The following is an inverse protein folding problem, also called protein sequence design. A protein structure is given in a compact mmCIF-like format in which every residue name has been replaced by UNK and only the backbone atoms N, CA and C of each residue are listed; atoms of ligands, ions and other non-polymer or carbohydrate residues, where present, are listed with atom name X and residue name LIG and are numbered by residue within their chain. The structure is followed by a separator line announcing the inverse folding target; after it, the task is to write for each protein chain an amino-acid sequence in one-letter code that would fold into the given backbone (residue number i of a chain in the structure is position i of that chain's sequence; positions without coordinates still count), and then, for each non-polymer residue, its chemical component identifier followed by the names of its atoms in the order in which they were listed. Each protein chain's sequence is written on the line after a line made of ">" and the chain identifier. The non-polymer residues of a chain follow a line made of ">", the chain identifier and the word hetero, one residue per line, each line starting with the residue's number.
data_IF_997364873897
#
_entry.id   IF_997364873897
#
_cell.length_a   1.000
_cell.length_b   1.000
_cell.length_c   1.000
_cell.angle_alpha   90.00
_cell.angle_beta   90.00
_cell.angle_gamma   90.00
#
_symmetry.space_group_name_H-M   'P 1'
#
loop_
_entity.id
_entity.type
_entity.pdbx_description
1 polymer ?
#
# COMPACT_ATOMS: atom_id res chain seq x y z
N UNK A 1 -22.95 -0.75 21.53
CA UNK A 1 -21.67 -0.27 20.98
C UNK A 1 -22.53 0.90 20.34
N UNK A 2 -22.81 2.54 20.61
CA UNK A 2 -23.48 3.67 19.57
C UNK A 2 -23.51 3.66 18.88
N UNK A 3 -24.50 3.91 18.22
CA UNK A 3 -24.42 4.41 16.45
C UNK A 3 -23.65 5.18 15.59
N UNK A 4 -23.20 6.16 16.74
CA UNK A 4 -21.87 6.87 16.68
C UNK A 4 -20.48 6.39 16.37
N UNK A 5 -20.33 5.37 17.52
CA UNK A 5 -19.39 4.53 17.42
C UNK A 5 -19.04 3.66 16.52
N UNK A 6 -20.36 3.24 15.77
CA UNK A 6 -20.15 1.70 14.39
C UNK A 6 -20.19 2.88 13.55
N UNK A 7 -20.26 4.53 13.34
CA UNK A 7 -19.93 5.30 12.19
C UNK A 7 -18.62 5.48 11.89
N UNK A 8 -17.82 5.70 13.31
CA UNK A 8 -16.51 5.77 13.33
C UNK A 8 -15.32 5.26 12.79
N UNK A 9 -15.92 3.78 13.27
CA UNK A 9 -15.25 2.52 12.96
C UNK A 9 -15.14 2.39 11.84
N UNK A 10 -16.43 2.51 10.71
CA UNK A 10 -16.38 2.15 9.27
C UNK A 10 -15.88 3.34 8.72
N UNK A 11 -15.87 4.99 8.89
CA UNK A 11 -15.06 5.55 8.26
C UNK A 11 -13.53 5.37 8.69
N UNK A 12 -13.37 5.06 9.93
CA UNK A 12 -11.95 4.82 10.05
C UNK A 12 -11.60 3.32 9.37
N UNK A 13 -12.30 2.23 9.21
CA UNK A 13 -11.67 0.98 8.35
C UNK A 13 -11.77 1.51 6.93
N UNK A 14 -12.63 2.19 6.36
CA UNK A 14 -12.21 2.92 4.87
C UNK A 14 -10.77 3.93 4.48
N UNK A 15 -11.13 4.54 5.84
CA UNK A 15 -9.42 5.33 5.79
C UNK A 15 -7.93 4.26 6.19
N UNK A 16 -7.95 3.34 6.97
CA UNK A 16 -6.99 2.47 6.78
C UNK A 16 -7.19 1.46 4.98
N UNK A 17 -8.26 1.41 4.61
CA UNK A 17 -8.34 0.45 3.45
C UNK A 17 -7.58 1.51 2.61
N UNK A 18 -8.33 2.95 2.20
CA UNK A 18 -7.38 3.84 1.36
C UNK A 18 -5.85 3.83 1.68
N UNK A 19 -5.45 4.06 2.84
CA UNK A 19 -4.23 4.07 3.13
C UNK A 19 -3.24 3.14 2.61
N UNK A 20 -4.05 2.21 2.33
CA UNK A 20 -3.19 0.47 1.76
C UNK A 20 -3.52 0.64 0.53
N UNK A 21 -4.72 1.33 -0.27
CA UNK A 21 -4.91 0.74 -1.45
C UNK A 21 -4.06 1.76 -2.77
N UNK A 22 -2.82 1.87 -3.29
CA UNK A 22 -2.01 2.21 -4.20
C UNK A 22 -1.60 1.48 -5.27
N UNK A 23 -0.65 1.63 -6.21
CA UNK A 23 -0.53 1.39 -7.45
C UNK A 23 -0.42 0.02 -7.47
N UNK A 24 0.23 -0.84 -6.46
CA UNK A 24 0.25 -2.54 -6.68
C UNK A 24 -1.31 -2.73 -6.38
N UNK A 25 -1.95 -2.54 -5.20
CA UNK A 25 -3.15 -3.32 -5.41
C UNK A 25 -3.97 -2.67 -6.38
N UNK A 26 -3.88 -2.01 -7.19
CA UNK A 26 -4.47 -1.98 -8.37
C UNK A 26 -4.03 -3.07 -9.33
N UNK A 27 -2.75 -3.42 -10.13
CA UNK A 27 -1.85 -4.04 -11.21
C UNK A 27 -1.35 -5.67 -10.75
N UNK A 28 -1.35 -5.95 -8.75
CA UNK A 28 -0.90 -6.80 -8.89
C UNK A 28 -2.02 -7.84 -8.60
N UNK A 29 -2.96 -7.59 -8.14
CA UNK A 29 -4.38 -8.91 -8.13
C UNK A 29 -4.53 -9.19 -9.84
N UNK A 30 -4.80 -8.04 -10.77
CA UNK A 30 -5.36 -8.24 -12.16
C UNK A 30 -4.04 -9.10 -12.77
N UNK A 31 -3.28 -8.91 -12.74
CA UNK A 31 -1.93 -9.74 -13.40
C UNK A 31 -1.86 -10.77 -12.63
N UNK A 32 -2.66 -11.23 -11.36
CA UNK A 32 -2.04 -12.70 -10.92
C UNK A 32 -3.42 -13.18 -11.71
N UNK A 33 -4.76 -13.04 -11.76
CA UNK A 33 -5.78 -13.23 -12.49
C UNK A 33 -6.08 -13.75 -13.90
N UNK A 34 -4.57 -12.72 -14.47
CA UNK A 34 -3.95 -13.21 -16.13
C UNK A 34 -3.08 -14.29 -15.97
N UNK A 35 -2.41 -14.63 -15.25
CA UNK A 35 -1.36 -15.90 -14.82
C UNK A 35 -2.09 -16.73 -14.46
N UNK A 36 -2.92 -16.87 -13.66
CA UNK A 36 -3.45 -18.27 -12.65
C UNK A 36 -4.30 -18.90 -13.38
N UNK A 37 -5.41 -17.85 -14.41
CA UNK A 37 -6.46 -18.58 -15.11
C UNK A 37 -7.58 -19.58 -14.51
N UNK A 38 -7.73 -20.53 -15.02
CA UNK A 38 -8.90 -21.22 -14.04
C UNK A 38 -8.10 -21.71 -12.43
N UNK A 39 -6.70 -21.31 -12.42
CA UNK A 39 -5.72 -21.73 -10.89
C UNK A 39 -6.16 -20.44 -10.04
N UNK A 40 -7.25 -19.53 -10.55
CA UNK A 40 -7.04 -18.20 -9.98
C UNK A 40 -7.09 -18.63 -8.35
N UNK A 41 -8.53 -19.59 -8.10
CA UNK A 41 -8.38 -19.64 -6.45
C UNK A 41 -6.86 -20.22 -5.51
N UNK A 42 -6.25 -21.01 -6.14
CA UNK A 42 -4.76 -21.15 -5.45
C UNK A 42 -4.24 -19.79 -5.28
N UNK A 43 -3.56 -19.01 -7.06
CA UNK A 43 -3.09 -17.97 -6.95
C UNK A 43 -3.86 -17.20 -5.70
N UNK A 44 -5.14 -17.13 -5.83
CA UNK A 44 -5.65 -15.81 -4.53
C UNK A 44 -5.27 -15.78 -3.04
N UNK A 45 -5.62 -17.55 -2.99
CA UNK A 45 -5.35 -17.98 -1.73
C UNK A 45 -3.55 -17.26 -0.73
N UNK A 46 -2.77 -17.76 -1.71
CA UNK A 46 -1.05 -17.09 -1.32
C UNK A 46 -0.90 -16.01 -1.20
N UNK A 47 -1.85 -14.49 -2.55
CA UNK A 47 -2.82 -13.37 -2.42
C UNK A 47 -2.75 -12.83 -1.17
N UNK A 48 -3.99 -13.47 -1.40
CA UNK A 48 -4.42 -12.74 0.17
C UNK A 48 -3.52 -12.71 1.79
N UNK A 49 -3.12 -13.89 2.06
CA UNK A 49 -2.04 -14.10 2.96
C UNK A 49 -1.49 -13.31 2.82
N UNK A 50 -0.62 -12.44 1.91
CA UNK A 50 0.28 -11.97 1.57
C UNK A 50 0.50 -10.40 1.57
N UNK A 51 -0.90 -10.00 1.01
CA UNK A 51 -1.04 -8.45 0.21
C UNK A 51 -2.10 -7.95 1.66
N UNK A 52 -2.76 -9.00 2.16
CA UNK A 52 -3.98 -8.91 2.86
C UNK A 52 -3.59 -9.11 4.89
N UNK A 53 -3.10 -10.42 4.93
CA UNK A 53 -3.27 -11.01 6.50
C UNK A 53 -1.91 -10.34 6.78
N UNK A 54 -0.93 -10.59 5.90
CA UNK A 54 0.42 -9.97 6.69
C UNK A 54 0.56 -8.57 6.96
N UNK A 55 -0.05 -7.39 6.42
CA UNK A 55 -0.11 -6.20 6.36
C UNK A 55 -0.81 -5.80 7.72
N UNK A 56 -2.25 -6.34 8.03
CA UNK A 56 -3.09 -5.98 8.89
C UNK A 56 -2.49 -6.66 10.46
N UNK A 57 -2.12 -7.69 10.07
CA UNK A 57 -0.64 -8.43 11.38
C UNK A 57 0.33 -7.41 11.86
N UNK A 58 1.26 -6.68 10.36
CA UNK A 58 2.10 -5.91 10.66
C UNK A 58 1.79 -4.85 11.24
N UNK A 59 0.45 -4.09 11.09
CA UNK A 59 -0.32 -3.05 11.29
C UNK A 59 -0.50 -3.38 12.76
N UNK A 60 -1.38 -4.29 13.44
CA UNK A 60 -1.57 -5.10 14.75
C UNK A 60 -0.07 -4.83 15.62
N UNK A 61 1.08 -5.74 14.85
CA UNK A 61 1.89 -5.67 15.66
C UNK A 61 2.93 -4.22 16.08
N UNK A 62 2.76 -3.02 14.96
CA UNK A 62 3.30 -2.01 15.23
C UNK A 62 1.96 -1.11 16.60
N UNK A 63 0.98 -1.26 16.54
CA UNK A 63 0.03 -0.56 17.76
C UNK A 63 0.84 -0.81 18.94
N UNK A 64 0.92 -2.04 19.02
CA UNK A 64 2.12 -2.52 20.52
C UNK A 64 2.76 -1.98 20.66
N UNK A 65 4.17 -1.18 19.94
CA UNK A 65 4.85 -0.40 19.96
C UNK A 65 4.23 0.96 19.51
N UNK A 66 3.10 1.42 19.83
CA UNK A 66 2.28 2.56 19.65
C UNK A 66 2.90 3.90 18.63
N UNK A 67 3.26 3.08 17.16
CA UNK A 67 3.95 3.66 16.30
C UNK A 67 5.05 3.78 16.17
N UNK A 68 6.07 3.03 17.53
CA UNK A 68 7.04 3.61 17.53
C UNK A 68 8.22 2.58 16.51
N UNK A 69 8.53 3.08 15.33
CA UNK A 69 9.00 2.81 14.17
C UNK A 69 10.60 1.80 14.52
N UNK A 70 11.44 2.69 15.26
CA UNK A 70 12.93 2.66 16.12
C UNK A 70 12.38 1.34 16.90
N UNK A 71 11.58 1.12 17.86
CA UNK A 71 12.32 0.35 18.96
C UNK A 71 11.28 -0.89 18.24
N UNK A 72 10.21 -1.13 17.14
CA UNK A 72 9.98 -2.38 16.14
C UNK A 72 11.03 -2.84 15.73
N UNK A 73 12.37 -1.89 14.94
CA UNK A 73 13.05 -2.33 14.09
C UNK A 73 14.31 -2.60 14.99
N UNK A 74 14.30 -2.37 16.10
CA UNK A 74 15.48 -2.53 17.70
C UNK A 74 15.73 -3.50 17.67
N UNK A 75 15.01 -4.95 17.85
CA UNK A 75 14.66 -6.26 18.10
C UNK A 75 15.57 -6.52 17.53
N UNK A 76 15.92 -6.23 15.86
CA UNK A 76 17.10 -6.99 15.08
C UNK A 76 19.13 -5.86 15.51
N UNK A 77 18.86 -5.30 16.61
CA UNK A 77 19.82 -4.39 16.90
C UNK A 77 19.91 -3.20 16.44
N UNK A 78 19.91 -2.17 17.04
CA UNK A 78 20.41 -0.90 17.02
C UNK A 78 20.77 -0.10 15.41
N UNK A 79 21.93 -0.75 14.85
CA UNK A 79 22.11 -0.42 13.50
C UNK A 79 21.98 -1.06 12.42
N UNK A 80 21.68 -3.00 12.58
CA UNK A 80 20.62 -3.47 11.18
C UNK A 80 19.08 -3.02 11.35
N UNK A 81 18.70 -3.38 12.99
CA UNK A 81 16.81 -2.70 12.81
C UNK A 81 16.94 -1.35 11.96
N UNK A 82 17.78 -0.06 12.23
CA UNK A 82 17.78 1.19 12.02
C UNK A 82 18.06 1.02 10.31
N UNK A 83 18.73 0.10 9.76
CA UNK A 83 19.25 -0.16 8.32
C UNK A 83 18.30 -0.81 7.59
N UNK A 84 18.14 -1.79 7.82
CA UNK A 84 16.45 -2.19 7.54
C UNK A 84 15.45 -1.12 7.32
N UNK A 85 14.81 -0.63 8.60
CA UNK A 85 14.07 0.39 8.43
C UNK A 85 14.14 1.50 7.41
N UNK A 86 15.66 1.72 7.44
CA UNK A 86 15.63 2.63 6.43
C UNK A 86 15.77 2.19 4.57
N UNK A 87 16.18 1.03 4.52
CA UNK A 87 15.68 0.38 3.10
C UNK A 87 14.27 0.10 3.15
N UNK A 88 13.40 -0.10 3.94
CA UNK A 88 12.01 -0.18 3.54
C UNK A 88 11.24 1.24 3.31
N UNK A 89 11.89 2.05 4.16
CA UNK A 89 11.20 3.21 3.81
C UNK A 89 11.33 3.80 2.22
N UNK A 90 12.95 3.55 2.18
CA UNK A 90 13.55 3.95 0.72
C UNK A 90 12.69 3.07 -0.55
N UNK A 91 12.02 2.20 -0.25
CA UNK A 91 11.53 1.40 -1.00
C UNK A 91 10.16 1.74 -1.45
N UNK A 92 9.54 1.58 -0.01
CA UNK A 92 8.26 2.71 -0.38
C UNK A 92 8.29 3.96 -0.63
N UNK A 93 9.10 5.04 -0.51
CA UNK A 93 9.26 6.19 -0.95
C UNK A 93 9.99 6.73 -2.38
N UNK A 94 11.16 7.13 -2.76
CA UNK A 94 11.43 7.34 -3.86
C UNK A 94 12.02 6.38 -5.00
N UNK A 95 12.38 5.22 -4.02
CA UNK A 95 13.18 4.18 -5.07
C UNK A 95 12.17 3.27 -5.31
N UNK A 96 10.79 3.30 -5.20
CA UNK A 96 10.09 2.28 -5.06
C UNK A 96 8.49 2.50 -5.70
N UNK A 97 7.56 2.28 -4.60
CA UNK A 97 6.64 2.40 -4.49
C UNK A 97 5.88 3.95 -5.21
N UNK A 98 6.85 5.31 -4.42
CA UNK A 98 5.99 6.63 -5.02
C UNK A 98 6.09 6.48 -6.83
N UNK A 99 7.56 6.40 -7.50
CA UNK A 99 7.43 6.42 -8.93
C UNK A 99 6.83 5.19 -9.70
N UNK A 100 6.28 4.35 -8.67
CA UNK A 100 5.28 3.19 -9.31
C UNK A 100 4.13 3.83 -9.43
N UNK A 101 4.06 4.58 -8.46
CA UNK A 101 2.71 5.62 -8.35
C UNK A 101 2.52 6.29 -9.27
N UNK A 102 3.68 7.26 -9.88
CA UNK A 102 3.48 8.08 -10.99
C UNK A 102 3.67 7.56 -12.14
N UNK A 103 4.63 6.16 -12.42
CA UNK A 103 4.16 5.67 -14.00
C UNK A 103 3.10 5.06 -14.01
N UNK A 104 2.05 4.24 -13.00
CA UNK A 104 0.81 3.81 -13.18
C UNK A 104 -0.10 5.09 -13.29
N UNK A 105 0.22 6.28 -12.52
CA UNK A 105 -1.09 7.51 -13.62
C UNK A 105 -1.02 7.74 -14.58
N UNK A 106 0.55 7.40 -14.94
CA UNK A 106 0.90 7.82 -16.72
C UNK A 106 -0.03 7.44 -17.82
N UNK A 107 0.37 6.03 -17.02
CA UNK A 107 0.11 4.78 -18.42
C UNK A 107 -1.63 4.51 -18.56
N UNK A 108 -2.04 4.82 -17.24
CA UNK A 108 -3.48 4.50 -17.16
C UNK A 108 -4.57 6.02 -17.70
N UNK A 109 -3.57 7.26 -17.86
CA UNK A 109 -4.24 8.19 -18.56
C UNK A 109 -3.53 8.20 -20.18
N UNK A 110 -2.72 7.27 -20.02
CA UNK A 110 -2.21 7.78 -21.64
C UNK A 110 -3.11 6.93 -22.62
N UNK A 111 -4.15 5.74 -22.00
CA UNK A 111 -4.83 5.20 -22.71
C UNK A 111 -6.41 6.04 -23.11
N UNK A 112 -6.67 7.45 -22.38
CA UNK A 112 -7.54 7.63 -23.11
C UNK A 112 -6.80 8.93 -23.66
N UNK A 113 -5.95 9.53 -23.28
CA UNK A 113 -4.67 10.69 -23.62
C UNK A 113 -3.29 9.96 -24.43
N UNK A 114 -3.66 9.35 -25.82
CA UNK A 114 -2.00 9.29 -26.78
C UNK A 114 -1.27 10.41 -27.06
N UNK A 115 -0.09 10.25 -26.78
CA UNK A 115 0.62 11.65 -26.84
C UNK A 115 0.94 12.04 -25.93
N UNK A 116 0.57 11.99 -24.37
CA UNK A 116 1.04 12.22 -23.00
C UNK A 116 2.75 11.97 -23.02
N UNK A 117 3.19 12.84 -22.95
CA UNK A 117 4.93 12.68 -22.38
C UNK A 117 4.80 12.20 -20.97
N UNK A 118 5.19 11.36 -20.49
CA UNK A 118 5.77 10.44 -19.69
C UNK A 118 6.78 11.58 -18.71
N UNK A 119 7.50 11.97 -19.11
CA UNK A 119 8.82 13.54 -18.73
C UNK A 119 7.99 14.41 -18.09
N UNK A 120 6.90 14.90 -19.16
CA UNK A 120 6.24 16.53 -18.73
C UNK A 120 5.36 15.91 -17.36
N UNK A 121 5.05 15.40 -17.69
CA UNK A 121 3.62 14.19 -16.62
C UNK A 121 4.57 14.27 -15.33
N UNK A 122 5.38 13.99 -15.76
CA UNK A 122 6.27 13.06 -13.92
C UNK A 122 6.72 14.59 -13.48
N UNK A 123 7.21 15.63 -14.34
CA UNK A 123 7.32 16.53 -13.52
C UNK A 123 6.22 17.32 -12.85
N UNK A 124 4.91 17.63 -13.53
CA UNK A 124 3.85 18.11 -13.05
C UNK A 124 3.35 16.96 -11.75
N UNK A 125 3.43 16.06 -11.60
CA UNK A 125 2.88 15.05 -10.76
C UNK A 125 4.08 15.34 -9.52
N UNK A 126 5.05 15.43 -9.56
CA UNK A 126 6.07 15.98 -8.53
C UNK A 126 5.91 16.87 -8.27
N UNK A 127 5.84 18.61 -9.18
CA UNK A 127 5.22 19.36 -8.82
C UNK A 127 3.85 19.28 -7.39
N UNK A 128 3.17 18.36 -7.87
CA UNK A 128 1.95 18.51 -7.41
C UNK A 128 2.14 18.04 -5.72
N UNK A 129 3.08 16.24 -5.82
CA UNK A 129 3.71 16.00 -4.86
C UNK A 129 3.79 16.82 -3.59
N UNK A 130 5.08 17.86 -4.55
CA UNK A 130 6.04 19.19 -3.66
C UNK A 130 4.69 19.96 -2.90
N UNK A 131 3.67 20.26 -3.49
CA UNK A 131 2.99 21.50 -3.08
C UNK A 131 1.95 20.82 -1.80
N UNK A 132 1.74 19.50 -1.76
CA UNK A 132 0.77 18.91 -1.31
C UNK A 132 1.33 18.43 0.07
N UNK A 133 2.55 18.29 -0.01
CA UNK A 133 3.30 17.48 0.81
C UNK A 133 4.10 18.77 2.08
N UNK A 134 4.48 19.83 1.02
CA UNK A 134 4.65 20.79 2.25
C UNK A 134 4.08 21.54 3.09
N UNK A 135 2.24 21.35 2.81
CA UNK A 135 1.17 21.18 3.89
C UNK A 135 1.31 20.13 4.64
N UNK A 136 1.52 19.67 5.53
CA UNK A 136 0.93 18.33 6.27
C UNK A 136 -0.11 18.39 6.70
N UNK A 137 -1.25 18.91 6.21
CA UNK A 137 -2.43 18.15 7.31
C UNK A 137 -3.91 18.47 6.75
N UNK A 138 -4.65 19.29 5.92
CA UNK A 138 -5.60 19.02 5.54
C UNK A 138 -5.99 18.87 3.79
N UNK A 139 -5.14 18.62 3.08
CA UNK A 139 -5.63 17.83 1.70
C UNK A 139 -5.45 16.31 1.73
N UNK A 140 -4.62 15.58 2.31
CA UNK A 140 -4.62 14.34 2.35
C UNK A 140 -6.10 13.54 3.14
N UNK A 141 -6.27 14.58 4.17
CA UNK A 141 -7.90 14.11 4.88
C UNK A 141 -8.64 14.39 3.92
N UNK A 142 -9.06 15.29 3.04
CA UNK A 142 -9.94 15.98 2.62
C UNK A 142 -10.19 14.65 1.18
N UNK A 143 -9.00 14.42 0.51
CA UNK A 143 -8.79 13.30 -0.41
C UNK A 143 -8.96 11.94 -0.27
N UNK A 144 -8.86 11.18 1.15
CA UNK A 144 -8.88 10.26 1.86
C UNK A 144 -10.80 10.14 2.01
N UNK A 145 -11.19 11.33 2.66
CA UNK A 145 -12.60 11.38 3.25
C UNK A 145 -13.49 11.34 1.76
N UNK A 146 -12.93 11.98 0.53
CA UNK A 146 -14.13 12.48 -0.59
C UNK A 146 -13.75 11.54 -1.42
N UNK A 147 -12.47 11.27 -1.85
CA UNK A 147 -11.84 10.25 -3.19
C UNK A 147 -11.85 8.85 -2.96
N UNK A 148 -11.84 8.18 -1.96
CA UNK A 148 -11.41 6.99 -1.02
C UNK A 148 -12.85 6.17 -1.25
N UNK A 149 -14.02 6.61 -0.98
CA UNK A 149 -15.28 6.42 -0.89
C UNK A 149 -15.82 6.48 -2.62
N UNK A 150 -15.38 6.94 -3.46
CA UNK A 150 -15.98 7.65 -4.94
C UNK A 150 -15.09 6.34 -5.94
N UNK A 151 -14.03 5.83 -5.01
CA UNK A 151 -12.90 5.25 -5.76
C UNK A 151 -13.47 3.67 -5.90
N UNK A 152 -13.74 3.43 -4.56
CA UNK A 152 -14.40 2.40 -3.88
C UNK A 152 -15.52 1.97 -4.59
N UNK A 153 -16.38 3.16 -5.12
CA UNK A 153 -17.95 2.67 -5.70
C UNK A 153 -17.70 2.29 -7.06
N UNK A 154 -16.83 3.78 -7.62
CA UNK A 154 -16.10 3.01 -9.29
C UNK A 154 -15.49 1.59 -9.09
N UNK A 155 -14.56 1.20 -8.77
CA UNK A 155 -14.19 -0.52 -8.33
C UNK A 155 -15.21 -1.55 -8.33
N UNK A 156 -16.09 -1.20 -7.22
CA UNK A 156 -17.13 -2.12 -6.92
C UNK A 156 -18.16 -2.03 -8.53
N UNK A 157 -18.41 -0.62 -9.24
CA UNK A 157 -19.27 -1.02 -9.71
C UNK A 157 -18.35 -1.41 -11.05
N UNK A 158 -17.26 -1.67 -11.54
CA UNK A 158 -16.27 -2.76 -12.50
C UNK A 158 -16.78 -3.70 -12.18
N UNK A 159 -16.29 -4.17 -11.20
CA UNK A 159 -16.20 -5.64 -10.87
C UNK A 159 -17.63 -6.24 -11.09
N UNK A 160 -18.84 -5.61 -10.78
CA UNK A 160 -20.07 -6.12 -11.09
C UNK A 160 -20.49 -5.90 -12.20
N UNK A 161 -20.38 -5.18 -13.17
CA UNK A 161 -20.68 -4.84 -14.48
C UNK A 161 -19.59 -5.54 -15.68
N UNK A 162 -18.49 -6.13 -14.60
CA UNK A 162 -18.09 -6.84 -15.37
C UNK A 162 -17.97 -8.19 -15.26
N UNK A 163 -18.00 -9.06 -14.43
CA UNK A 163 -18.81 -9.76 -14.11
C UNK A 163 -20.32 -10.27 -14.73
N UNK A 164 -21.20 -9.31 -14.89
CA UNK A 164 -22.64 -9.29 -15.81
C UNK A 164 -22.26 -9.22 -17.42
N UNK A 165 -21.23 -8.92 -17.51
CA UNK A 165 -20.76 -8.79 -18.89
C UNK A 165 -19.65 -9.79 -19.42
N UNK A 166 -19.53 -10.54 -18.73
CA UNK A 166 -18.37 -11.35 -18.68
C UNK A 166 -18.41 -12.10 -19.96
N UNK A 167 -17.59 -12.95 -20.84
CA UNK A 167 -16.92 -13.30 -21.74
C UNK A 167 -17.30 -14.68 -21.59
N UNK A 168 -17.85 -15.47 -22.47
CA UNK A 168 -18.42 -16.93 -22.54
C UNK A 168 -16.99 -17.72 -22.33
N UNK A 169 -15.90 -17.46 -23.12
CA UNK A 169 -14.47 -18.16 -23.21
C UNK A 169 -13.93 -17.69 -22.58
N UNK A 170 -13.51 -18.78 -21.66
CA UNK A 170 -12.49 -18.80 -20.30
C UNK A 170 -11.36 -19.68 -20.86
N UNK A 171 -9.69 -19.23 -20.41
CA UNK A 171 -8.50 -19.99 -20.76
C UNK A 171 -8.44 -20.70 -19.44
N UNK A 172 -7.66 -21.69 -19.69
CA UNK A 172 -7.30 -23.00 -18.91
C UNK A 172 -5.79 -22.69 -18.47
N UNK A 173 -5.21 -22.67 -17.32
CA UNK A 173 -3.83 -22.68 -16.68
C UNK A 173 -2.55 -24.03 -17.70
N UNK A 174 -1.86 -23.97 -18.43
CA UNK A 174 -1.18 -24.94 -19.33
C UNK A 174 -0.73 -25.80 -17.67
N UNK A 175 -0.14 -24.93 -16.59
CA UNK A 175 0.33 -25.42 -15.47
C UNK A 175 -0.59 -26.07 -14.65
N UNK A 176 -0.55 -27.51 -14.59
CA UNK A 176 -1.94 -28.26 -13.85
C UNK A 176 -1.60 -27.93 -11.82
N UNK A 177 -0.05 -27.60 -11.31
CA UNK A 177 0.22 -27.44 -10.16
C UNK A 177 -0.42 -26.38 -9.78
N UNK A 178 -1.09 -26.87 -8.46
CA UNK A 178 -2.06 -25.86 -7.52
C UNK A 178 -0.65 -24.93 -6.74
N UNK A 179 0.26 -25.94 -6.41
CA UNK A 179 1.22 -25.24 -5.08
C UNK A 179 1.57 -24.30 -5.85
N UNK A 180 2.16 -24.26 -7.41
CA UNK A 180 2.75 -23.55 -8.11
C UNK A 180 1.74 -22.02 -8.14
N UNK A 181 1.12 -22.35 -8.36
CA UNK A 181 -0.22 -20.67 -8.41
C UNK A 181 -0.12 -20.71 -7.25
N UNK A 182 -0.55 -21.07 -6.04
CA UNK A 182 -0.44 -20.57 -4.72
C UNK A 182 0.81 -19.54 -4.32
N UNK A 183 2.15 -20.35 -4.85
CA UNK A 183 3.18 -19.67 -4.17
C UNK A 183 3.86 -18.47 -5.29
N UNK A 184 3.22 -18.37 -6.77
CA UNK A 184 2.63 -17.26 -7.73
C UNK A 184 2.46 -16.31 -7.10
N UNK A 185 0.92 -16.30 -6.37
CA UNK A 185 0.41 -15.49 -5.51
C UNK A 185 0.92 -15.34 -4.26
N UNK A 186 1.86 -15.95 -3.67
CA UNK A 186 2.57 -15.24 -2.26
C UNK A 186 3.52 -14.14 -2.83
N UNK A 187 4.64 -14.52 -3.85
CA UNK A 187 5.17 -13.56 -4.37
C UNK A 187 4.45 -12.21 -4.80
N UNK A 188 3.62 -12.75 -5.73
CA UNK A 188 3.04 -11.38 -6.39
C UNK A 188 2.20 -10.14 -4.86
N UNK A 189 1.65 -10.85 -4.20
CA UNK A 189 1.01 -10.54 -2.94
C UNK A 189 2.67 -9.04 -2.34
N UNK A 190 3.76 -9.69 -2.33
CA UNK A 190 5.11 -9.18 -1.69
C UNK A 190 5.06 -7.68 -2.17
N UNK A 191 4.33 -7.76 -3.94
CA UNK A 191 4.78 -6.39 -5.14
C UNK A 191 3.92 -5.65 -4.80
N UNK A 192 2.81 -5.83 -3.70
CA UNK A 192 2.05 -4.40 -3.24
C UNK A 192 2.37 -3.37 -2.30
N UNK A 193 3.76 -4.47 -1.59
CA UNK A 193 4.10 -3.43 -0.14
C UNK A 193 3.77 -3.09 0.68
N UNK A 194 2.49 -3.77 0.73
CA UNK A 194 1.63 -3.31 1.99
C UNK A 194 2.15 -3.98 3.40
N UNK A 195 2.84 -4.62 3.31
CA UNK A 195 3.57 -4.67 4.95
C UNK A 195 4.60 -3.95 5.08
N UNK A 196 5.63 -3.68 3.78
CA UNK A 196 5.91 -2.50 3.97
C UNK A 196 5.29 -1.40 4.61
N UNK A 197 4.49 -0.72 3.83
CA UNK A 197 3.57 0.27 4.59
C UNK A 197 2.88 0.48 5.75
N UNK A 198 2.33 -0.68 6.47
CA UNK A 198 1.90 -1.50 7.36
C UNK A 198 2.72 -0.52 8.84
N UNK A 199 3.78 -0.59 8.32
CA UNK A 199 5.22 -0.11 9.48
C UNK A 199 4.95 1.89 9.42
N UNK A 200 5.20 1.94 8.43
CA UNK A 200 4.64 3.69 8.34
C UNK A 200 3.53 4.15 8.35
N UNK A 201 2.86 3.79 8.29
CA UNK A 201 1.26 4.01 8.50
C UNK A 201 0.73 4.19 9.78
N UNK A 202 1.10 2.82 10.60
CA UNK A 202 0.71 2.77 11.34
C UNK A 202 0.88 3.94 12.75
N UNK A 203 2.39 4.89 12.65
CA UNK A 203 1.99 5.82 13.53
C UNK A 203 1.30 6.96 12.91
N UNK A 204 0.54 7.20 11.63
CA UNK A 204 -0.30 7.75 10.93
C UNK A 204 -1.66 7.61 11.77
N UNK A 205 -1.81 6.40 11.73
CA UNK A 205 -3.55 5.87 11.96
C UNK A 205 -3.14 6.17 13.69
N UNK A 206 -2.35 5.61 14.50
CA UNK A 206 -1.86 6.07 15.89
C UNK A 206 -2.71 7.56 16.41
N UNK A 207 -1.52 8.35 15.13
CA UNK A 207 -2.06 9.84 15.65
C UNK A 207 -3.78 10.29 15.02
N UNK A 208 -4.25 9.83 14.44
CA UNK A 208 -5.63 10.26 14.14
C UNK A 208 -6.73 9.63 15.18
N UNK A 209 -6.26 8.91 16.07
CA UNK A 209 -7.05 8.30 16.98
C UNK A 209 -6.46 9.64 18.02
N UNK A 210 -8.09 9.98 19.04
CA UNK A 210 -8.27 11.27 19.67
C UNK A 210 -8.15 10.28 21.55
N UNK A 211 -7.04 11.00 21.62
CA UNK A 211 -7.42 10.23 23.06
C UNK A 211 -6.56 8.98 23.20
N UNK A 212 -5.33 8.42 22.75
CA UNK A 212 -5.31 6.90 22.31
C UNK A 212 -4.92 6.46 24.24
N UNK A 213 -4.47 7.01 24.91
CA UNK A 213 -4.62 7.09 26.66
C UNK A 213 -4.96 6.93 27.14
N UNK A 214 -6.33 7.18 27.19
CA UNK A 214 -7.81 7.20 27.87
C UNK A 214 -8.98 6.01 27.60
N UNK A 215 -8.71 5.41 26.15
CA UNK A 215 -9.90 5.00 25.90
C UNK A 215 -9.27 2.95 26.00
N UNK A 216 -10.11 2.83 27.09
CA UNK A 216 -9.77 1.23 27.52
C UNK A 216 -10.84 0.25 26.19
N UNK A 217 -11.54 1.35 25.57
CA UNK A 217 -11.94 0.55 24.25
C UNK A 217 -11.33 0.32 23.15
N UNK A 218 -10.06 1.16 22.94
CA UNK A 218 -9.47 1.84 21.84
C UNK A 218 -8.82 0.11 21.19
N UNK A 219 -8.58 -0.69 22.05
CA UNK A 219 -7.94 -2.17 21.22
C UNK A 219 -8.95 -2.51 20.08
N UNK A 220 -10.22 -3.10 21.16
CA UNK A 220 -11.40 -3.24 20.17
C UNK A 220 -11.55 -2.37 18.73
N UNK A 221 -11.60 -1.25 19.20
CA UNK A 221 -11.59 -0.25 17.64
C UNK A 221 -11.25 -0.38 16.60
N UNK A 222 -9.66 -0.16 17.10
CA UNK A 222 -8.54 -0.47 16.11
C UNK A 222 -8.59 -1.71 15.35
N UNK A 223 -8.81 -3.02 16.40
CA UNK A 223 -9.29 -4.27 15.48
C UNK A 223 -10.14 -4.26 14.91
N UNK A 224 -11.62 -3.95 14.98
CA UNK A 224 -12.91 -3.72 14.00
C UNK A 224 -12.74 -3.35 12.95
N UNK A 225 -11.86 -1.71 13.31
CA UNK A 225 -11.55 -0.94 11.55
C UNK A 225 -10.85 -1.47 11.18
N UNK A 226 -9.67 -2.19 11.36
CA UNK A 226 -8.87 -2.91 10.98
C UNK A 226 -9.47 -4.02 10.16
N UNK A 227 -10.42 -4.58 10.86
CA UNK A 227 -11.22 -5.81 9.90
C UNK A 227 -11.83 -5.67 9.26
N UNK A 228 -12.51 -4.58 9.28
CA UNK A 228 -13.55 -3.60 7.72
C UNK A 228 -12.00 -3.48 6.51
N UNK A 229 -11.26 -2.69 7.31
CA UNK A 229 -10.13 -2.29 5.85
C UNK A 229 -9.48 -2.95 5.28
N UNK A 230 -9.29 -4.51 5.92
CA UNK A 230 -8.83 -5.86 5.11
C UNK A 230 -9.56 -6.71 4.33
N UNK A 231 -11.29 -6.38 5.18
CA UNK A 231 -12.59 -7.31 4.47
C UNK A 231 -12.85 -6.30 3.00
N UNK A 232 -12.65 -5.39 3.02
CA UNK A 232 -12.85 -4.51 1.68
C UNK A 232 -11.54 -4.74 0.67
N UNK A 233 -10.10 -4.46 1.70
CA UNK A 233 -9.25 -5.36 0.25
C UNK A 233 -9.60 -5.95 -0.28
N UNK A 234 -9.56 -7.07 0.73
CA UNK A 234 -9.46 -8.59 -0.08
C UNK A 234 -10.83 -9.07 -0.91
N UNK A 235 -12.00 -8.05 -0.55
CA UNK A 235 -12.99 -8.41 -1.46
C UNK A 235 -12.39 -7.37 -2.94
N UNK A 236 -11.88 -6.46 -2.94
CA UNK A 236 -11.32 -5.53 -4.17
C UNK A 236 -10.43 -6.91 -5.00
N UNK A 237 -9.47 -7.42 -4.11
CA UNK A 237 -8.88 -8.08 -4.85
C UNK A 237 -9.45 -9.49 -5.29
N UNK A 238 -10.11 -9.80 -4.77
CA UNK A 238 -10.66 -11.31 -5.24
C UNK A 238 -11.87 -10.72 -6.76
N UNK A 239 -12.39 -9.56 -6.50
CA UNK A 239 -13.19 -8.91 -7.99
C UNK A 239 -12.13 -8.55 -8.79
N UNK A 240 -10.81 -8.21 -8.62
CA UNK A 240 -9.61 -8.10 -9.60
C UNK A 240 -9.23 -9.46 -10.11
N UNK A 241 -8.76 -10.26 -9.45
CA UNK A 241 -7.92 -11.42 -10.03
C UNK A 241 -9.39 -12.16 -10.71
N UNK A 242 -10.50 -12.29 -10.25
CA UNK A 242 -11.22 -13.02 -11.74
C UNK A 242 -12.02 -12.17 -12.74
N UNK A 243 -11.52 -10.81 -12.52
CA UNK A 243 -12.01 -10.16 -13.67
C UNK A 243 -11.12 -10.43 -14.15
N UNK A 244 -9.94 -10.42 -14.28
CA UNK A 244 -8.54 -10.49 -15.11
C UNK A 244 -8.73 -11.61 -15.51
N UNK A 245 -9.28 -13.25 -14.92
CA UNK A 245 -9.50 -14.10 -15.66
C UNK A 245 -10.02 -14.46 -16.25
N UNK A 246 -11.55 -13.69 -16.09
CA UNK A 246 -12.50 -14.18 -17.16
C UNK A 246 -12.37 -13.27 -18.45
N UNK A 247 -11.49 -11.89 -18.60
CA UNK A 247 -11.31 -11.07 -19.30
C UNK A 247 -9.80 -11.95 -20.00
N UNK A 248 -9.15 -12.35 -19.74
CA UNK A 248 -7.68 -12.72 -20.06
C UNK A 248 -7.66 -12.93 -21.27
N UNK A 249 -8.55 -13.82 -22.14
CA UNK A 249 -8.51 -13.96 -23.76
C UNK A 249 -8.60 -12.01 -24.46
N UNK A 250 -8.89 -11.48 -23.72
CA UNK A 250 -9.26 -10.21 -24.78
C UNK A 250 -7.74 -9.16 -24.12
N UNK A 251 -6.98 -9.38 -23.38
CA UNK A 251 -6.32 -9.09 -22.67
C UNK A 251 -4.58 -9.40 -23.08
N UNK A 252 -5.10 -10.29 -23.62
CA UNK A 252 -3.63 -10.39 -24.38
C UNK A 252 -2.34 -9.37 -25.28
N UNK A 253 -1.55 -9.54 -24.26
CA UNK A 253 -0.54 -8.55 -25.13
C UNK A 253 -0.64 -6.82 -24.35
N UNK A 254 -1.65 -6.88 -23.87
CA UNK A 254 -1.57 -5.65 -22.64
C UNK A 254 -0.81 -5.73 -21.35
N UNK A 255 0.18 -4.03 -21.01
CA UNK A 255 0.95 -4.25 -20.14
C UNK A 255 0.15 -4.11 -18.66
N UNK A 256 0.61 -4.59 -17.55
CA UNK A 256 0.16 -4.71 -16.44
C UNK A 256 -1.00 -4.03 -16.24
N UNK A 257 -0.05 -2.56 -15.69
CA UNK A 257 -0.74 -1.22 -15.56
C UNK A 257 -1.34 -0.67 -16.44
N UNK A 258 -1.80 -1.39 -17.48
CA UNK A 258 -2.74 -0.94 -18.21
C UNK A 258 -4.39 -1.72 -18.02
N UNK A 259 -4.05 -2.71 -17.52
CA UNK A 259 -5.24 -3.65 -17.10
C UNK A 259 -6.57 -3.32 -17.50
N UNK A 260 -6.46 -2.17 -15.48
CA UNK A 260 -7.88 -1.52 -15.07
C UNK A 260 -8.19 -0.99 -16.24
N UNK A 261 -7.37 -0.25 -16.91
CA UNK A 261 -8.14 0.64 -18.15
C UNK A 261 -8.80 0.09 -19.12
N UNK A 262 -8.34 -0.95 -19.26
CA UNK A 262 -8.47 -1.71 -20.97
C UNK A 262 -9.58 -2.56 -20.19
N UNK A 263 -9.85 -3.33 -19.54
CA UNK A 263 -11.22 -3.63 -19.11
C UNK A 263 -12.33 -2.93 -18.88
N UNK A 264 -11.79 -1.84 -18.07
CA UNK A 264 -12.85 -0.68 -17.94
C UNK A 264 -13.65 -0.16 -19.40
N UNK A 265 -12.59 -0.09 -20.55
CA UNK A 265 -13.08 1.17 -21.62
C UNK A 265 -13.92 -0.28 -22.09
N UNK A 266 -13.80 -1.87 -22.11
CA UNK A 266 -14.58 -2.63 -22.99
C UNK A 266 -15.83 -2.67 -22.10
N UNK A 267 -15.55 -2.94 -20.98
CA UNK A 267 -16.82 -3.10 -20.11
C UNK A 267 -18.00 -2.07 -19.76
N UNK A 268 -17.38 -0.82 -20.02
CA UNK A 268 -18.27 0.63 -20.06
C UNK A 268 -18.17 1.87 -20.80
N UNK A 269 -17.13 1.10 -21.92
CA UNK A 269 -16.65 2.24 -23.38
C UNK A 269 -15.82 3.64 -22.94
N UNK A 270 -15.50 3.92 -24.00
CA UNK A 270 -14.46 4.68 -24.27
C UNK A 270 -14.36 5.79 -22.89
N UNK A 271 -15.50 6.41 -22.99
CA UNK A 271 -15.72 7.21 -21.98
C UNK A 271 -15.28 7.18 -19.83
N UNK A 272 -15.40 6.03 -20.01
CA UNK A 272 -15.15 5.10 -18.79
C UNK A 272 -13.43 5.28 -18.56
N UNK A 273 -12.74 4.88 -19.41
CA UNK A 273 -11.56 5.23 -19.60
C UNK A 273 -10.87 6.02 -18.71
N UNK A 274 -11.51 7.50 -19.39
CA UNK A 274 -11.16 8.88 -18.60
C UNK A 274 -11.10 8.91 -17.25
N UNK A 275 -12.91 8.40 -16.83
CA UNK A 275 -12.96 8.30 -14.98
C UNK A 275 -12.41 7.31 -14.42
N UNK A 276 -12.01 6.24 -14.66
CA UNK A 276 -11.70 5.23 -13.98
C UNK A 276 -9.70 5.87 -14.15
N UNK A 277 -9.11 6.27 -15.09
CA UNK A 277 -8.03 7.02 -15.29
C UNK A 277 -7.74 8.00 -14.07
N UNK A 278 -8.63 9.12 -14.26
CA UNK A 278 -8.85 10.31 -13.27
C UNK A 278 -8.67 9.78 -11.97
N UNK A 279 -9.72 8.68 -11.55
CA UNK A 279 -9.72 7.98 -10.24
C UNK A 279 -8.50 7.16 -9.74
N UNK A 280 -7.99 6.17 -10.40
CA UNK A 280 -5.90 5.65 -10.38
C UNK A 280 -5.55 7.15 -10.38
N UNK A 281 -5.54 8.04 -10.82
CA UNK A 281 -4.18 9.19 -10.86
C UNK A 281 -4.70 9.79 -9.25
N UNK A 282 -5.84 10.01 -8.54
CA UNK A 282 -5.88 10.80 -7.68
C UNK A 282 -5.57 9.43 -6.37
N UNK A 283 -6.26 8.22 -6.58
CA UNK A 283 -5.52 7.20 -5.96
C UNK A 283 -4.09 7.20 -5.36
N UNK A 284 -3.47 7.18 -6.66
CA UNK A 284 -1.98 7.02 -7.27
C UNK A 284 -1.37 8.31 -6.20
N UNK A 285 -1.55 9.60 -6.58
CA UNK A 285 -1.06 10.64 -6.04
C UNK A 285 -1.27 10.65 -4.53
N UNK A 286 -2.31 10.12 -4.13
CA UNK A 286 -2.79 10.66 -2.90
C UNK A 286 -1.51 9.58 -1.99
N UNK A 287 -1.33 8.34 -2.11
CA UNK A 287 -0.60 7.85 -2.09
C UNK A 287 0.84 7.84 -2.04
N UNK A 288 1.45 8.33 -2.69
CA UNK A 288 3.12 8.65 -3.67
C UNK A 288 2.95 9.99 -2.34
N UNK A 289 2.06 11.33 -2.41
CA UNK A 289 2.14 12.85 -1.44
C UNK A 289 2.80 11.74 0.05
N UNK A 290 1.57 11.05 0.63
CA UNK A 290 1.51 10.07 1.65
C UNK A 290 3.09 9.42 2.08
N UNK A 291 3.43 8.66 1.13
CA UNK A 291 4.96 8.44 0.98
C UNK A 291 5.85 8.96 1.09
N UNK A 292 6.33 9.55 0.08
CA UNK A 292 7.31 10.70 0.18
C UNK A 292 7.34 11.66 1.71
N UNK A 293 6.23 12.57 1.99
CA UNK A 293 5.91 12.82 3.42
C UNK A 293 6.64 12.17 4.54
N UNK A 294 5.89 10.82 4.27
CA UNK A 294 6.77 9.77 5.57
C UNK A 294 7.92 9.12 5.67
N UNK A 295 8.82 9.30 4.01
CA UNK A 295 10.37 9.05 4.00
C UNK A 295 10.69 10.50 4.34
N UNK A 296 10.75 11.88 3.77
CA UNK A 296 11.17 12.89 4.15
C UNK A 296 11.24 12.81 5.68
N UNK A 297 10.08 12.66 6.81
CA UNK A 297 9.93 13.08 7.67
C UNK A 297 10.74 11.78 8.52
N UNK A 298 10.72 10.36 8.24
CA UNK A 298 11.45 9.47 8.59
C UNK A 298 13.35 9.80 8.98
N UNK A 299 13.49 10.35 7.32
CA UNK A 299 15.15 10.79 6.91
C UNK A 299 15.71 11.69 7.84
N UNK A 300 14.33 12.86 8.15
CA UNK A 300 14.71 14.18 8.92
C UNK A 300 14.72 13.60 10.35
N UNK A 301 14.18 12.60 11.22
CA UNK A 301 14.55 12.30 12.47
C UNK A 301 14.94 12.14 13.16
N UNK A 302 15.03 10.42 12.34
CA UNK A 302 16.08 9.18 12.53
C UNK A 302 17.51 9.38 12.12
N UNK A 303 17.80 9.90 10.53
CA UNK A 303 19.36 9.74 10.64
C UNK A 303 19.49 10.53 10.07
N UNK A 304 19.30 12.35 9.97
CA UNK A 304 19.57 13.69 9.95
C UNK A 304 19.63 14.06 11.44
N UNK A 305 18.70 13.63 12.11
CA UNK A 305 18.48 13.99 13.65
C UNK A 305 18.30 15.50 13.62
N UNK A 306 17.68 15.99 13.27
CA UNK A 306 16.97 17.10 12.39
C UNK A 306 18.10 18.25 12.59
N UNK A 307 19.34 17.78 11.94
CA UNK A 307 20.44 18.84 11.41
C UNK A 307 19.81 19.52 9.82
N UNK A 308 19.07 18.55 8.70
CA UNK A 308 18.56 19.01 7.67
C UNK A 308 17.09 19.49 7.69
N UNK A 309 16.80 20.16 7.32
CA UNK A 309 15.49 20.64 7.21
C UNK A 309 14.77 19.70 6.51
N UNK A 310 13.13 19.56 6.62
CA UNK A 310 12.35 19.10 6.05
C UNK A 310 12.08 19.24 4.36
N UNK A 311 12.50 20.56 3.96
CA UNK A 311 12.19 20.49 2.47
C UNK A 311 13.49 20.82 1.61
N UNK A 312 14.32 20.36 1.61
CA UNK A 312 15.62 19.88 0.96
C UNK A 312 15.80 18.34 0.88
N UNK A 313 14.84 17.48 2.18
CA UNK A 313 15.16 16.18 2.10
C UNK A 313 13.87 15.75 0.78
N UNK A 314 12.60 16.25 0.95
CA UNK A 314 11.17 16.76 0.09
C UNK A 314 11.72 16.50 -1.37
N UNK A 315 12.43 17.65 -1.76
CA UNK A 315 13.34 17.84 -2.86
C UNK A 315 14.06 17.04 -3.30
N UNK A 316 15.20 16.35 -2.38
CA UNK A 316 15.73 15.48 -2.61
C UNK A 316 14.80 13.83 -3.23
N UNK A 317 13.91 13.93 -2.25
CA UNK A 317 13.63 12.55 -2.87
C UNK A 317 12.34 12.52 -4.02
N UNK A 318 11.71 13.72 -4.12
CA UNK A 318 11.25 14.20 -5.59
C UNK A 318 12.29 14.13 -6.82
N UNK A 319 13.39 14.16 -6.69
CA UNK A 319 14.48 14.21 -7.75
C UNK A 319 14.77 12.70 -7.81
N UNK A 320 14.86 11.93 -7.12
CA UNK A 320 14.91 10.83 -6.97
C UNK A 320 13.56 9.93 -7.76
N UNK A 321 12.87 9.99 -7.10
CA UNK A 321 11.31 9.68 -7.43
C UNK A 321 11.07 10.02 -9.05
N UNK A 322 11.60 11.00 -9.39
CA UNK A 322 11.46 11.72 -11.00
C UNK A 322 12.26 11.11 -11.69
N UNK A 323 13.94 10.73 -11.71
CA UNK A 323 14.67 9.69 -11.89
C UNK A 323 13.91 8.37 -11.97
N UNK A 324 13.89 7.66 -11.28
CA UNK A 324 13.13 6.66 -11.23
C UNK A 324 12.04 6.27 -12.09
N UNK A 325 10.42 7.28 -12.09
CA UNK A 325 9.60 6.89 -13.24
C UNK A 325 10.05 7.29 -14.67
N UNK A 326 11.02 7.76 -15.13
CA UNK A 326 11.26 7.57 -16.17
C UNK A 326 12.15 6.32 -16.77
N UNK A 327 11.61 5.09 -15.60
CA UNK A 327 11.96 3.72 -16.22
C UNK A 327 10.81 3.06 -16.47
N UNK A 328 9.87 3.72 -16.50
CA UNK A 328 8.52 3.08 -16.29
C UNK A 328 7.95 2.05 -15.33
N UNK A 329 6.61 1.56 -15.05
CA UNK A 329 6.44 0.76 -14.37
C UNK A 329 6.97 -0.65 -14.26
N UNK A 330 6.92 -1.39 -15.26
CA UNK A 330 7.53 -2.32 -15.72
C UNK A 330 8.95 -3.09 -15.02
N UNK A 331 9.90 -1.58 -15.67
CA UNK A 331 11.66 -1.92 -15.22
C UNK A 331 11.35 -1.62 -13.79
N UNK A 332 10.68 -0.42 -13.13
CA UNK A 332 10.95 -0.63 -11.76
C UNK A 332 10.49 -1.69 -11.01
N UNK A 333 9.31 -2.45 -11.19
CA UNK A 333 8.62 -3.23 -10.96
C UNK A 333 9.79 -4.97 -11.24
N UNK A 334 10.10 -5.31 -11.96
CA UNK A 334 11.55 -5.43 -12.04
C UNK A 334 12.36 -5.83 -11.27
N UNK A 335 12.88 -4.48 -11.21
CA UNK A 335 14.34 -4.19 -10.25
C UNK A 335 13.90 -4.36 -8.83
N UNK A 336 12.78 -4.08 -8.40
CA UNK A 336 11.98 -4.48 -7.10
C UNK A 336 11.62 -5.78 -6.47
N UNK A 337 11.45 -6.38 -7.61
CA UNK A 337 10.96 -7.76 -7.21
C UNK A 337 11.76 -8.45 -6.45
N UNK A 338 12.93 -8.44 -7.15
CA UNK A 338 13.82 -9.56 -6.23
C UNK A 338 14.53 -9.09 -4.78
N UNK A 339 14.46 -7.79 -4.73
CA UNK A 339 14.79 -7.14 -2.74
C UNK A 339 13.40 -7.22 -2.40
N UNK A 340 12.41 -7.45 -2.93
CA UNK A 340 10.84 -7.68 -2.23
C UNK A 340 10.88 -9.01 -1.25
N UNK A 341 11.44 -10.10 -2.35
CA UNK A 341 11.44 -11.53 -2.55
C UNK A 341 12.47 -12.10 -1.01
N UNK A 342 13.55 -11.22 -1.23
CA UNK A 342 14.22 -11.24 0.33
C UNK A 342 13.84 -10.55 1.68
N UNK A 343 13.36 -9.27 1.23
CA UNK A 343 13.09 -8.62 2.56
C UNK A 343 11.80 -8.94 2.88
N UNK A 344 10.95 -9.29 2.20
CA UNK A 344 9.30 -9.47 3.23
C UNK A 344 9.19 -10.99 3.88
N UNK A 345 9.96 -12.09 3.85
CA UNK A 345 10.58 -13.12 4.68
C UNK A 345 11.23 -12.93 6.29
N UNK A 346 11.94 -12.00 6.24
CA UNK A 346 12.71 -11.00 7.03
C UNK A 346 11.35 -10.16 8.24
N UNK A 347 10.49 -9.59 7.33
CA UNK A 347 9.98 -8.46 7.66
C UNK A 347 8.52 -9.54 8.43
N UNK A 348 8.09 -10.54 7.67
CA UNK A 348 6.91 -11.40 8.20
C UNK A 348 7.75 -12.12 9.57
N UNK A 349 8.80 -12.58 10.00
CA UNK A 349 9.51 -13.54 10.80
C UNK A 349 9.43 -12.14 12.20
N UNK A 350 10.09 -10.89 11.28
CA UNK A 350 10.02 -9.66 12.58
C UNK A 350 8.77 -9.26 13.41
N UNK A 351 7.62 -9.00 12.78
CA UNK A 351 6.54 -8.75 12.45
C UNK A 351 5.75 -10.13 13.79
N UNK A 352 6.07 -11.60 13.60
CA UNK A 352 5.52 -12.64 14.25
C UNK A 352 6.34 -12.28 15.54
N UNK A 353 7.71 -12.23 15.82
CA UNK A 353 8.64 -12.02 16.71
C UNK A 353 8.13 -11.03 17.49
N UNK A 354 7.85 -9.85 17.09
CA UNK A 354 7.25 -8.69 17.73
C UNK A 354 6.27 -8.64 18.38
N UNK A 355 5.29 -10.07 17.38
CA UNK A 355 3.93 -9.60 17.98
C UNK A 355 3.51 -10.76 19.45
N UNK A 356 4.98 -11.57 19.38
CA UNK A 356 4.63 -13.07 20.51
C UNK A 356 5.23 -12.53 21.57
N UNK A 357 6.49 -11.47 21.45
CA UNK A 357 7.17 -11.06 23.27
C UNK A 357 6.72 -9.92 23.64
N UNK A 358 6.68 -9.73 24.42
CA UNK A 358 6.70 -8.40 25.59
C UNK A 358 7.29 -7.31 24.84
N UNK A 359 6.36 -5.90 24.54
CA UNK A 359 7.09 -4.58 24.12
C UNK A 359 8.78 -4.25 25.05
N UNK A 360 9.26 -3.81 24.21
CA UNK A 360 10.61 -3.20 24.85
C UNK A 360 10.24 -1.84 25.44
N UNK A 361 8.92 -1.39 25.43
CA UNK A 361 8.57 -0.59 26.39
C UNK A 361 8.21 -1.23 28.09
N UNK A 362 7.71 -2.10 27.59
CA UNK A 362 7.22 -3.19 29.02
C UNK A 362 8.19 -3.41 29.98
N UNK A 363 9.71 -4.13 29.20
CA UNK A 363 10.89 -4.43 29.67
C UNK A 363 11.91 -3.31 30.54
N UNK A 364 11.33 -1.87 29.84
CA UNK A 364 12.09 -0.83 29.89
C UNK A 364 11.35 -0.14 31.21
N UNK A 365 10.22 -0.47 31.33
CA UNK A 365 9.35 0.48 32.78
C UNK A 365 9.90 -0.39 33.72
N UNK A 366 9.90 -1.39 34.42
CA UNK A 366 10.68 -1.50 35.58
C UNK A 366 12.02 -1.26 36.01
N UNK A 367 12.84 -0.28 35.14
CA UNK A 367 14.27 0.01 35.85
C UNK A 367 14.13 1.28 36.06
N UNK A 368 13.21 2.22 36.32
CA UNK A 368 13.11 3.68 36.43
C UNK A 368 13.18 3.99 37.83
N UNK A 369 12.67 3.67 38.70
CA UNK A 369 12.20 4.11 40.35
C UNK A 369 13.05 3.45 41.40
N UNK A 370 13.60 2.41 41.59
CA UNK A 370 13.67 1.61 42.44
C UNK A 370 15.04 1.26 42.40
N UNK A 371 15.86 1.60 41.39
CA UNK A 371 17.77 1.13 40.75
C UNK A 371 18.30 2.72 41.28
N UNK A 372 17.37 3.48 41.33
CA UNK A 372 17.86 5.07 41.25
C UNK A 372 18.08 5.20 42.93
N UNK A 373 17.47 4.29 43.81
CA UNK A 373 17.62 5.10 45.15
C UNK A 373 18.65 4.08 45.56
N UNK A 374 19.81 2.99 44.97
CA UNK A 374 20.78 2.29 45.68
C UNK A 374 21.94 2.83 45.15
N UNK A 375 21.96 4.13 44.53
CA UNK A 375 23.31 4.66 44.36
C UNK A 375 23.11 5.77 44.48
N UNK A 376 22.53 6.43 45.64
CA UNK A 376 22.84 7.72 46.35
C UNK A 376 22.74 6.79 47.56
#
# INVERSE_FOLDING_TARGET
>A
MNTLKKFDCIAFGLAVFAMFFGAGNIIFPLALGQITLNKTPWGLLGFLLTAVAMPFIGLLAMFRYKGKIRLFFARLGKIPGLSLATLVISLLGPFGAAPRCIALMHSTLSLSFPGLPLILFSISACGLIFLFSFKENRLVKLLGYVLSPLMVALLILIIIKGFISSPETVLESSNPSNGSHFWKGLTEGYNTMDLLAAFFFAPIVISSLKNPEKDQNLNGFVIIASIIGASLLALVYIGFCYLAYLYAPQLTGIANDQLLGAIAIKILGPHAGIIVGLTVTFACLTTAIALIAAFASFIKKEIMKERIGYTPILIISLLITFAITTLEFQRISRILNPLLEVCYPVLILLTFYNLFKPSLNDELQPITLEKLNDFI
#
